data_IF_240716590887
#
_entry.id   IF_240716590887
#
_cell.length_a   1.000
_cell.length_b   1.000
_cell.length_c   1.000
_cell.angle_alpha   90.00
_cell.angle_beta   90.00
_cell.angle_gamma   90.00
#
_symmetry.space_group_name_H-M   'P 1'
#
loop_
_entity.id
_entity.type
_entity.pdbx_description
1 polymer ?
#
# COMPACT_ATOMS: atom_id res chain seq x y z
N UNK A 1 6.88 4.96 0.79
CA UNK A 1 7.10 3.99 0.43
C UNK A 1 8.46 3.43 -1.09
N UNK A 2 9.04 2.75 -0.47
CA UNK A 2 10.13 2.35 -1.29
C UNK A 2 10.47 1.31 -1.74
N UNK A 3 10.94 0.66 -2.69
CA UNK A 3 10.99 -0.73 -3.15
C UNK A 3 12.18 -0.52 -4.36
N UNK A 4 13.43 -1.61 -4.25
CA UNK A 4 14.67 -1.72 -5.30
C UNK A 4 15.26 0.26 -4.92
N UNK A 5 15.32 0.64 -4.19
CA UNK A 5 16.05 2.37 -3.96
C UNK A 5 14.73 3.38 -4.62
N UNK A 6 13.83 3.02 -5.03
CA UNK A 6 12.72 3.75 -5.60
C UNK A 6 11.63 3.91 -5.00
N UNK A 7 11.26 5.26 -4.96
CA UNK A 7 9.66 5.36 -4.08
C UNK A 7 8.79 5.26 -5.25
N UNK A 8 7.81 4.10 -4.81
CA UNK A 8 6.68 3.40 -5.38
C UNK A 8 5.25 4.25 -5.17
N UNK A 9 5.12 4.45 -4.02
CA UNK A 9 4.49 5.42 -3.31
C UNK A 9 4.79 6.13 -1.96
N UNK A 10 3.84 7.44 -1.97
CA UNK A 10 4.03 8.75 -1.17
C UNK A 10 2.65 9.03 -1.09
N UNK A 11 2.36 9.40 0.44
CA UNK A 11 1.24 10.35 0.20
C UNK A 11 1.24 10.82 1.87
N UNK A 12 -0.32 11.06 2.30
CA UNK A 12 0.17 11.38 4.09
C UNK A 12 -0.35 9.66 4.43
N UNK A 13 0.14 9.89 5.90
CA UNK A 13 -0.35 8.51 6.49
C UNK A 13 -1.66 7.69 6.08
N UNK A 14 -2.86 8.53 6.31
CA UNK A 14 -4.07 7.99 6.59
C UNK A 14 -4.39 7.66 4.89
N UNK A 15 -3.72 8.32 3.73
CA UNK A 15 -3.46 7.58 2.59
C UNK A 15 -2.81 6.68 2.28
N UNK A 16 -1.78 6.30 3.02
CA UNK A 16 -0.91 4.93 3.03
C UNK A 16 -1.41 3.55 3.57
N UNK A 17 -1.70 4.42 5.05
CA UNK A 17 -2.62 2.90 5.41
C UNK A 17 -4.21 2.44 5.17
N UNK A 18 -4.71 3.53 4.75
CA UNK A 18 -6.29 3.14 4.62
C UNK A 18 -6.74 2.98 3.00
N UNK A 19 -5.73 3.72 2.24
CA UNK A 19 -6.05 3.97 0.54
C UNK A 19 -4.86 3.69 -0.04
N UNK A 20 -4.64 2.49 0.16
CA UNK A 20 -3.17 2.13 -0.31
C UNK A 20 -2.88 2.00 -2.02
N UNK A 21 -2.30 1.99 -2.65
CA UNK A 21 -2.45 2.39 -4.48
C UNK A 21 -1.58 1.17 -4.82
N UNK A 22 -0.29 1.22 -4.58
CA UNK A 22 0.53 0.34 -5.29
C UNK A 22 0.06 -1.17 -4.55
N UNK A 23 0.50 -2.17 -5.52
CA UNK A 23 0.59 -3.21 -4.79
C UNK A 23 1.40 -3.99 -4.30
N UNK A 24 2.94 -3.16 -3.94
CA UNK A 24 3.76 -3.57 -3.00
C UNK A 24 3.03 -3.01 -1.39
N UNK A 25 2.67 -1.97 -1.30
CA UNK A 25 2.45 -1.17 -0.30
C UNK A 25 1.22 -2.22 0.22
N UNK A 26 0.08 -2.60 -0.84
CA UNK A 26 -0.98 -3.10 -0.32
C UNK A 26 -0.23 -4.56 0.56
N UNK A 27 0.55 -5.13 -0.38
CA UNK A 27 1.52 -6.39 0.23
C UNK A 27 2.03 -6.19 1.49
N UNK A 28 2.86 -5.39 1.92
CA UNK A 28 3.29 -4.67 2.98
C UNK A 28 2.32 -4.94 4.06
N UNK A 29 0.89 -4.43 4.10
CA UNK A 29 -0.03 -3.64 5.22
C UNK A 29 -0.68 -5.29 5.50
N UNK A 30 -0.71 -5.70 4.50
CA UNK A 30 -1.34 -7.30 4.54
C UNK A 30 -0.12 -8.55 5.54
N UNK A 31 0.65 -8.14 5.36
CA UNK A 31 1.85 -8.57 5.88
C UNK A 31 2.14 -8.42 7.66
N UNK A 32 1.67 -7.34 7.89
CA UNK A 32 1.46 -6.82 9.28
C UNK A 32 0.49 -7.34 10.58
N UNK A 33 1.11 -7.84 11.07
CA UNK A 33 0.19 -8.73 12.36
C UNK A 33 -0.71 -7.33 13.29
N UNK A 34 -1.95 -7.89 13.18
CA UNK A 34 -2.95 -7.31 13.76
C UNK A 34 -2.58 -7.60 15.52
N UNK A 35 -2.63 -6.54 16.16
CA UNK A 35 -2.67 -6.62 17.56
C UNK A 35 -3.78 -6.89 18.04
N UNK A 36 -4.75 -6.67 17.62
CA UNK A 36 -6.32 -6.93 18.07
C UNK A 36 -7.09 -8.18 17.46
N UNK A 37 -6.50 -8.92 17.13
CA UNK A 37 -6.82 -10.46 16.39
C UNK A 37 -6.77 -11.31 17.74
N UNK A 38 -8.22 -11.89 18.13
CA UNK A 38 -8.16 -12.70 19.39
C UNK A 38 -7.21 -14.23 18.67
N UNK A 39 -7.47 -14.66 17.44
CA UNK A 39 -6.52 -15.58 16.66
C UNK A 39 -5.15 -14.91 15.98
N UNK A 40 -4.40 -15.84 16.09
CA UNK A 40 -3.00 -15.50 15.60
C UNK A 40 -3.28 -16.17 13.89
N UNK A 41 -3.94 -15.40 13.22
CA UNK A 41 -3.81 -15.12 12.27
C UNK A 41 -2.52 -15.28 11.44
N UNK A 42 -2.58 -16.24 10.10
CA UNK A 42 -1.34 -16.69 9.94
C UNK A 42 -0.74 -15.36 8.98
N UNK A 43 0.14 -14.81 8.94
CA UNK A 43 0.70 -13.59 8.35
C UNK A 43 0.98 -14.36 6.49
N UNK A 44 0.61 -13.38 5.88
CA UNK A 44 0.16 -13.41 4.80
C UNK A 44 1.77 -13.00 4.13
N UNK A 45 3.23 -13.39 3.62
CA UNK A 45 4.50 -12.78 3.26
C UNK A 45 3.79 -12.41 2.20
N UNK A 46 4.31 -11.31 1.36
CA UNK A 46 4.71 -11.23 -0.27
C UNK A 46 5.52 -12.11 -0.90
N UNK A 47 5.11 -13.00 -1.98
CA UNK A 47 5.63 -13.81 -2.97
C UNK A 47 6.43 -13.43 -3.23
N UNK A 48 7.62 -14.77 -3.67
CA UNK A 48 8.85 -14.21 -4.70
C UNK A 48 10.17 -13.71 -4.34
N UNK A 49 11.30 -13.69 -4.99
CA UNK A 49 12.37 -13.32 -4.44
C UNK A 49 12.20 -12.04 -4.86
N UNK A 50 12.87 -11.14 -3.69
CA UNK A 50 13.54 -10.06 -4.10
C UNK A 50 14.16 -9.23 -5.31
N UNK A 51 14.11 -8.14 -5.62
CA UNK A 51 14.90 -8.03 -7.16
C UNK A 51 16.00 -7.82 -6.84
N UNK A 52 16.97 -8.76 -8.01
CA UNK A 52 18.73 -8.64 -7.90
C UNK A 52 19.09 -6.68 -8.33
N UNK A 53 19.57 -6.37 -7.33
CA UNK A 53 19.95 -4.77 -7.08
C UNK A 53 21.04 -4.76 -8.31
N UNK A 54 21.64 -5.39 -8.90
CA UNK A 54 22.96 -5.51 -9.53
C UNK A 54 22.61 -5.61 -10.94
N UNK A 55 21.48 -6.09 -10.88
CA UNK A 55 20.73 -6.26 -12.24
C UNK A 55 18.99 -5.74 -12.23
N UNK A 56 19.14 -4.36 -12.32
CA UNK A 56 17.42 -4.18 -12.24
C UNK A 56 16.88 -4.32 -13.17
N UNK A 57 15.69 -4.77 -13.34
CA UNK A 57 14.88 -4.78 -14.03
C UNK A 57 14.58 -2.79 -15.02
N UNK A 58 14.43 -3.23 -16.51
CA UNK A 58 13.77 -2.04 -17.18
C UNK A 58 12.68 -1.46 -16.99
N UNK A 59 11.87 -2.27 -16.50
CA UNK A 59 10.67 -1.86 -16.28
C UNK A 59 10.33 -2.31 -14.54
N UNK A 60 9.34 -2.24 -13.74
CA UNK A 60 8.83 -1.55 -13.03
C UNK A 60 9.27 -3.43 -12.01
N UNK A 61 10.08 -2.47 -11.05
CA UNK A 61 11.14 -3.79 -10.19
C UNK A 61 10.23 -4.55 -9.49
N UNK A 62 9.09 -4.09 -8.75
CA UNK A 62 7.97 -5.12 -8.48
C UNK A 62 7.46 -6.43 -9.35
N UNK A 63 7.32 -5.91 -10.86
CA UNK A 63 6.71 -6.84 -11.47
C UNK A 63 7.08 -8.19 -11.45
N UNK A 64 7.83 -8.31 -11.13
CA UNK A 64 7.93 -10.51 -10.78
C UNK A 64 7.32 -10.73 -9.58
N UNK A 65 6.75 -9.51 -8.52
CA UNK A 65 6.68 -10.50 -7.77
C UNK A 65 5.07 -9.62 -7.20
N UNK A 66 4.47 -9.46 -8.51
CA UNK A 66 3.07 -8.09 -8.54
C UNK A 66 2.22 -9.00 -9.22
N UNK A 67 1.10 -9.82 -7.96
CA UNK A 67 -0.26 -10.27 -9.03
C UNK A 67 -0.90 -9.95 -10.22
N UNK A 68 -0.48 -8.51 -9.91
CA UNK A 68 -1.64 -7.47 -11.22
C UNK A 68 -0.84 -6.95 -12.24
N UNK A 69 0.55 -8.05 -12.53
CA UNK A 69 1.82 -7.35 -13.55
C UNK A 69 1.28 -7.35 -14.88
N UNK A 70 1.43 -6.69 -15.47
CA UNK A 70 1.09 -6.67 -17.26
C UNK A 70 2.29 -6.32 -18.20
N UNK A 71 2.06 -6.72 -19.50
CA UNK A 71 3.67 -6.52 -20.31
C UNK A 71 3.89 -5.42 -20.33
N UNK A 72 3.31 -4.79 -20.22
CA UNK A 72 4.02 -2.67 -20.19
C UNK A 72 4.72 -2.79 -18.86
N UNK A 73 4.41 -3.61 -17.38
CA UNK A 73 5.46 -4.09 -16.51
C UNK A 73 6.94 -4.00 -16.30
N UNK A 74 6.95 -5.49 -17.27
CA UNK A 74 8.30 -6.06 -17.50
C UNK A 74 8.86 -5.02 -18.46
N UNK A 75 8.54 -4.38 -19.27
CA UNK A 75 9.47 -3.45 -20.27
C UNK A 75 9.54 -1.78 -20.12
N UNK A 76 9.03 -1.16 -19.43
CA UNK A 76 8.86 0.00 -18.99
C UNK A 76 8.30 0.65 -17.80
N UNK A 77 9.36 1.22 -16.96
CA UNK A 77 9.27 1.91 -15.54
C UNK A 77 7.48 2.98 -15.45
N UNK A 78 7.03 2.59 -14.91
CA UNK A 78 5.71 3.43 -14.51
C UNK A 78 5.93 5.05 -13.96
N UNK A 79 5.24 6.02 -14.73
CA UNK A 79 5.23 7.26 -14.44
C UNK A 79 4.75 7.10 -13.19
N UNK A 80 5.15 8.13 -12.12
CA UNK A 80 4.14 8.72 -11.25
C UNK A 80 2.82 9.61 -10.96
N UNK A 81 1.99 9.13 -10.66
CA UNK A 81 0.23 9.29 -10.98
C UNK A 81 -0.20 10.01 -9.44
N UNK A 82 -0.66 11.04 -9.51
CA UNK A 82 -1.12 11.71 -8.84
C UNK A 82 -3.13 11.10 -8.41
N UNK A 83 -2.92 10.58 -7.25
CA UNK A 83 -4.15 9.55 -7.34
C UNK A 83 -4.90 10.79 -6.15
N UNK A 84 -4.59 11.32 -5.36
CA UNK A 84 -5.24 12.48 -4.31
C UNK A 84 -4.28 13.63 -4.38
N UNK A 85 -5.34 14.48 -3.15
CA UNK A 85 -4.01 15.20 -2.75
C UNK A 85 -2.94 15.03 -2.04
N UNK A 86 -1.94 15.12 -2.43
CA UNK A 86 -0.10 14.98 -2.10
C UNK A 86 -0.47 13.07 -1.97
N UNK A 87 -1.03 12.34 -2.71
CA UNK A 87 -0.86 11.25 -2.82
C UNK A 87 -0.54 10.67 -4.23
N UNK A 88 0.71 9.64 -4.26
CA UNK A 88 1.18 9.46 -5.60
C UNK A 88 1.27 8.22 -5.38
N UNK A 89 1.33 7.46 -6.91
CA UNK A 89 1.84 5.88 -6.94
C UNK A 89 2.42 6.08 -8.54
N UNK A 90 3.46 5.11 -8.37
CA UNK A 90 4.21 4.23 -10.23
C UNK A 90 4.06 3.33 -10.05
N UNK A 91 2.49 3.02 -10.73
CA UNK A 91 1.74 2.19 -11.28
C UNK A 91 0.83 2.19 -12.81
N UNK A 92 1.53 1.42 -13.45
CA UNK A 92 1.06 1.36 -14.73
C UNK A 92 -0.62 1.14 -14.14
N UNK A 93 -1.17 0.34 -13.41
CA UNK A 93 -2.54 0.50 -12.81
C UNK A 93 -3.52 1.61 -13.11
N UNK A 94 -2.55 2.41 -12.10
CA UNK A 94 -3.10 3.46 -12.00
C UNK A 94 -3.24 4.52 -13.20
N UNK A 95 -1.89 4.11 -14.12
CA UNK A 95 -1.97 4.98 -15.41
C UNK A 95 -3.34 4.75 -16.19
N UNK A 96 -3.47 3.65 -16.08
CA UNK A 96 -4.69 3.09 -17.15
C UNK A 96 -5.69 3.29 -16.72
N UNK A 97 -6.10 3.64 -14.83
CA UNK A 97 -7.37 4.50 -14.75
C UNK A 97 -7.69 6.08 -14.87
N UNK A 98 -6.32 6.02 -14.68
CA UNK A 98 -6.46 8.43 -14.61
C UNK A 98 -6.97 8.23 -16.22
N UNK A 99 -6.64 7.45 -17.51
CA UNK A 99 -7.16 7.27 -18.96
C UNK A 99 -8.12 7.39 -19.02
N UNK A 100 -8.91 6.49 -18.05
CA UNK A 100 -10.55 6.23 -18.11
C UNK A 100 -10.96 6.91 -17.42
N UNK A 101 -11.13 7.89 -16.70
CA UNK A 101 -11.46 8.95 -16.12
C UNK A 101 -12.49 8.37 -14.92
N UNK A 102 -11.91 6.65 -14.27
CA UNK A 102 -12.39 6.19 -13.30
C UNK A 102 -11.60 6.73 -11.97
N UNK A 103 -12.05 7.79 -11.24
CA UNK A 103 -11.25 7.58 -9.85
C UNK A 103 -11.89 6.37 -8.88
N UNK A 104 -10.79 5.27 -8.67
CA UNK A 104 -11.31 4.27 -8.01
C UNK A 104 -11.57 4.34 -6.82
N UNK A 105 -12.72 4.12 -6.43
CA UNK A 105 -13.11 3.99 -5.05
C UNK A 105 -12.20 3.12 -4.43
N UNK A 106 -11.67 3.23 -3.54
CA UNK A 106 -10.93 2.21 -2.48
C UNK A 106 -11.50 0.68 -2.47
N UNK A 107 -11.44 -0.19 -3.18
CA UNK A 107 -11.51 -1.50 -2.94
C UNK A 107 -10.30 -2.28 -1.87
N UNK A 108 -9.70 -1.69 -1.09
CA UNK A 108 -8.54 -2.14 -0.64
C UNK A 108 -9.25 -2.69 1.20
N UNK A 109 -8.96 -3.97 1.55
CA UNK A 109 -9.56 -3.63 2.99
C UNK A 109 -9.72 -2.88 3.91
N UNK A 110 -11.01 -2.23 4.43
CA UNK A 110 -10.79 -1.15 5.17
C UNK A 110 -10.71 -1.87 6.22
N UNK A 111 -9.47 -1.53 7.27
CA UNK A 111 -9.36 -1.26 8.40
C UNK A 111 -10.24 -0.96 9.44
N UNK A 112 -11.17 -1.28 9.94
CA UNK A 112 -12.21 -0.85 10.82
C UNK A 112 -12.49 -0.18 11.73
N UNK A 113 -12.76 1.31 11.66
CA UNK A 113 -12.04 2.36 12.31
C UNK A 113 -13.36 2.46 13.55
N UNK A 114 -12.96 1.14 14.12
CA UNK A 114 -13.63 1.19 15.63
C UNK A 114 -12.28 1.25 17.00
N UNK A 115 -11.96 2.28 16.85
CA UNK A 115 -10.81 2.42 18.42
C UNK A 115 -11.97 2.30 19.77
N UNK A 116 -12.44 2.35 20.55
CA UNK A 116 -12.99 2.57 21.69
C UNK A 116 -12.59 3.80 21.86
N UNK A 117 -13.25 4.85 21.83
CA UNK A 117 -13.12 5.57 22.40
C UNK A 117 -13.19 5.78 24.43
N UNK A 118 -11.41 6.07 24.61
CA UNK A 118 -10.87 5.98 26.02
C UNK A 118 -11.61 7.50 27.11
N UNK A 119 -13.14 7.15 27.01
CA UNK A 119 -13.16 8.24 27.99
C UNK A 119 -12.26 7.82 29.47
N UNK A 120 -11.31 9.11 29.28
CA UNK A 120 -10.69 8.96 31.13
C UNK A 120 -12.07 9.92 32.04
N UNK A 121 -12.25 8.42 32.90
CA UNK A 121 -12.95 9.70 34.01
C UNK A 121 -12.11 9.86 34.55
N UNK A 122 -11.99 10.99 34.98
CA UNK A 122 -11.88 12.29 35.91
C UNK A 122 -12.18 11.95 37.25
N UNK A 123 -11.20 11.02 38.24
CA UNK A 123 -11.19 10.47 39.64
C UNK A 123 -11.53 12.21 40.60
N UNK A 124 -12.39 12.35 41.06
CA UNK A 124 -12.30 14.28 41.86
C UNK A 124 -12.10 13.35 43.37
N UNK A 125 -10.99 14.01 43.72
CA UNK A 125 -10.67 13.95 45.28
C UNK A 125 -11.71 13.94 46.15
N UNK A 126 -11.48 13.16 47.34
CA UNK A 126 -12.05 13.60 48.61
C UNK A 126 -10.60 13.09 49.85
N UNK A 127 -10.30 13.97 50.35
CA UNK A 127 -9.98 14.05 51.49
C UNK A 127 -8.64 12.96 52.23
#
# INVERSE_FOLDING_TARGET
VMYAGRIVEQGPVDDIFYRPSHPYTVGLLRSMPRVDAESYERLIPIEGTPVDMLNPPEGCPFAPRCEHCMKICLKQMPPYVEIGEDHRSACWLRVQECKKGEKLGAEGGALDKTAPDTKAEEGTDHE
#
